data_IF_000269765616
#
_entry.id   IF_000269765616
#
_cell.length_a   1.000
_cell.length_b   1.000
_cell.length_c   1.000
_cell.angle_alpha   90.00
_cell.angle_beta   90.00
_cell.angle_gamma   90.00
#
_symmetry.space_group_name_H-M   'P 1'
#
loop_
_entity.id
_entity.type
_entity.pdbx_description
1 polymer ?
#
# COMPACT_ATOMS: atom_id res chain seq x y z
N UNK A 1 15.39 -25.65 -1.57
CA UNK A 1 14.08 -26.02 -0.97
C UNK A 1 13.39 -25.27 -0.51
N UNK A 2 12.47 -25.28 -0.26
CA UNK A 2 11.42 -24.45 0.71
C UNK A 2 10.16 -25.28 0.27
N UNK A 3 10.06 -25.10 2.35
CA UNK A 3 8.34 -25.91 2.71
C UNK A 3 7.23 -25.15 1.92
N UNK A 4 5.56 -25.50 1.60
CA UNK A 4 5.08 -25.12 1.33
C UNK A 4 4.35 -23.49 1.70
N UNK A 5 4.64 -23.94 3.08
CA UNK A 5 4.40 -22.63 4.25
C UNK A 5 4.67 -21.47 3.55
N UNK A 6 5.97 -21.49 3.38
CA UNK A 6 7.18 -20.48 3.08
C UNK A 6 6.87 -19.81 1.76
N UNK A 7 6.39 -21.18 0.61
CA UNK A 7 6.08 -20.30 -0.55
C UNK A 7 5.02 -19.82 -1.18
N UNK A 8 3.73 -19.82 -0.11
CA UNK A 8 2.49 -19.49 -0.49
C UNK A 8 2.69 -17.69 0.61
N UNK A 9 3.26 -18.09 1.28
CA UNK A 9 4.00 -16.59 2.15
C UNK A 9 3.78 -15.76 1.08
N UNK A 10 5.82 -15.82 0.91
CA UNK A 10 6.23 -15.33 -0.28
C UNK A 10 5.66 -14.87 -1.42
N UNK A 11 4.82 -15.77 -1.95
CA UNK A 11 3.85 -15.03 -3.16
C UNK A 11 3.09 -14.20 -2.82
N UNK A 12 2.24 -14.06 -1.80
CA UNK A 12 1.68 -12.80 -0.80
C UNK A 12 2.13 -11.68 -0.78
N UNK A 13 3.59 -11.96 -0.05
CA UNK A 13 4.11 -10.53 0.40
C UNK A 13 4.87 -9.93 -0.47
N UNK A 14 4.83 -10.20 -2.17
CA UNK A 14 5.68 -9.41 -3.37
C UNK A 14 4.97 -9.40 -4.09
N UNK A 15 3.67 -9.64 -3.95
CA UNK A 15 2.30 -9.12 -5.21
C UNK A 15 1.46 -8.54 -4.33
N UNK A 16 1.44 -7.95 -2.72
CA UNK A 16 0.47 -7.04 -2.05
C UNK A 16 1.39 -5.95 -1.62
N UNK A 17 0.80 -4.52 -1.34
CA UNK A 17 1.53 -3.47 -0.57
C UNK A 17 1.63 -4.02 0.83
N UNK A 18 2.23 -4.35 1.30
CA UNK A 18 2.69 -5.26 2.63
C UNK A 18 3.94 -4.87 3.12
N UNK A 19 3.82 -3.98 4.11
CA UNK A 19 5.28 -3.58 4.87
C UNK A 19 5.31 -4.18 6.18
N UNK A 20 6.17 -5.13 6.20
CA UNK A 20 6.32 -5.68 7.19
C UNK A 20 7.68 -4.86 8.33
N UNK A 21 7.19 -4.78 9.76
CA UNK A 21 7.86 -4.07 10.49
C UNK A 21 8.33 -5.69 11.35
N UNK A 22 9.24 -5.15 11.92
CA UNK A 22 10.08 -6.57 13.11
C UNK A 22 9.61 -5.57 14.35
N UNK A 23 9.02 -6.47 15.70
CA UNK A 23 8.75 -6.26 16.38
C UNK A 23 9.71 -6.06 17.36
N UNK A 24 11.32 -6.30 16.78
CA UNK A 24 12.20 -6.50 17.63
C UNK A 24 13.34 -5.76 16.69
N UNK A 25 14.84 -6.82 17.11
CA UNK A 25 15.51 -6.28 16.33
C UNK A 25 16.05 -6.63 14.75
N UNK A 26 14.82 -6.79 14.27
CA UNK A 26 15.16 -7.53 12.85
C UNK A 26 16.24 -8.53 12.54
N UNK A 27 16.44 -9.28 13.47
CA UNK A 27 17.37 -10.98 13.58
C UNK A 27 16.57 -11.62 14.37
N UNK A 28 15.55 -11.67 13.91
CA UNK A 28 14.68 -12.98 15.10
C UNK A 28 14.65 -14.68 13.55
N UNK A 29 15.19 -15.24 14.70
CA UNK A 29 15.38 -16.43 13.72
C UNK A 29 14.18 -17.13 13.76
N UNK A 30 14.09 -17.33 12.26
CA UNK A 30 13.26 -18.13 11.69
C UNK A 30 13.03 -20.16 11.86
N UNK A 31 12.30 -20.65 12.84
CA UNK A 31 11.89 -21.65 12.92
C UNK A 31 10.51 -22.02 12.57
N UNK A 32 10.25 -23.12 12.14
CA UNK A 32 8.58 -24.15 11.84
C UNK A 32 7.75 -23.37 13.36
N UNK A 33 8.34 -23.20 14.52
CA UNK A 33 7.40 -22.45 15.67
C UNK A 33 7.19 -20.96 15.45
N UNK A 34 8.57 -20.30 15.21
CA UNK A 34 8.90 -18.65 15.31
C UNK A 34 8.50 -17.72 13.91
N UNK A 35 8.57 -18.90 12.99
CA UNK A 35 8.63 -18.29 11.53
C UNK A 35 6.27 -17.51 11.55
N UNK A 36 5.81 -17.94 12.62
CA UNK A 36 4.54 -16.79 12.53
C UNK A 36 4.78 -15.73 13.36
N UNK A 37 5.39 -15.58 14.42
CA UNK A 37 5.98 -14.78 15.46
C UNK A 37 6.83 -12.91 14.52
N UNK A 38 7.37 -12.96 13.38
CA UNK A 38 7.60 -11.87 12.67
C UNK A 38 7.74 -12.32 11.28
N UNK A 39 6.52 -11.66 10.64
CA UNK A 39 6.81 -11.80 9.16
C UNK A 39 7.79 -11.07 8.20
N UNK A 40 8.36 -9.78 9.18
CA UNK A 40 9.27 -8.80 8.81
C UNK A 40 11.11 -9.97 8.79
N UNK A 41 11.48 -10.43 9.62
CA UNK A 41 12.36 -11.14 9.36
C UNK A 41 12.07 -12.72 8.94
N UNK A 42 11.21 -13.22 8.14
CA UNK A 42 10.83 -14.16 7.80
C UNK A 42 10.83 -14.26 6.26
N UNK A 43 9.93 -12.46 5.68
CA UNK A 43 10.23 -12.17 4.14
C UNK A 43 11.52 -12.20 4.03
N UNK A 44 12.70 -11.71 4.93
CA UNK A 44 14.09 -11.14 4.63
C UNK A 44 15.07 -12.19 4.67
N UNK A 45 14.32 -13.82 4.87
CA UNK A 45 14.95 -14.99 5.17
C UNK A 45 14.67 -15.73 3.81
N UNK A 46 13.27 -15.33 3.31
CA UNK A 46 12.91 -16.11 2.02
C UNK A 46 13.90 -15.07 0.99
N UNK A 47 14.11 -13.88 1.31
CA UNK A 47 15.16 -13.40 0.21
C UNK A 47 16.79 -14.06 0.42
N UNK A 48 16.99 -13.86 1.30
CA UNK A 48 18.08 -14.51 1.71
C UNK A 48 18.44 -15.76 0.61
N UNK A 49 17.82 -16.85 1.05
CA UNK A 49 17.96 -18.12 0.14
C UNK A 49 17.61 -18.03 -1.16
N UNK A 50 17.19 -17.08 -1.22
CA UNK A 50 16.90 -17.16 -3.22
C UNK A 50 16.04 -17.05 -3.67
N UNK A 51 14.59 -16.88 -2.60
CA UNK A 51 13.14 -17.00 -3.28
C UNK A 51 12.85 -15.33 -4.41
N UNK A 52 12.53 -15.61 -5.58
CA UNK A 52 12.39 -14.53 -6.21
C UNK A 52 10.87 -14.62 -6.64
N UNK A 53 10.49 -13.57 -7.49
CA UNK A 53 9.00 -13.44 -8.14
C UNK A 53 9.03 -14.27 -9.80
N UNK A 54 10.58 -14.62 -9.69
CA UNK A 54 10.11 -15.78 -11.28
C UNK A 54 10.19 -14.46 -12.53
N UNK A 55 11.39 -13.67 -12.79
CA UNK A 55 11.24 -13.62 -13.74
C UNK A 55 12.57 -13.07 -14.61
N UNK A 56 13.19 -14.68 -14.83
CA UNK A 56 13.80 -14.60 -16.32
C UNK A 56 14.78 -16.50 -16.32
N UNK A 57 13.79 -17.07 -16.33
CA UNK A 57 14.38 -18.39 -17.30
C UNK A 57 15.54 -17.46 -18.47
N UNK A 58 16.44 -17.41 -18.16
CA UNK A 58 17.65 -17.12 -18.71
C UNK A 58 17.43 -18.25 -20.37
N UNK A 59 16.88 -17.97 -20.98
CA UNK A 59 17.17 -19.44 -22.01
C UNK A 59 18.04 -20.62 -22.03
N UNK A 60 18.51 -21.40 -21.35
CA UNK A 60 19.68 -22.48 -21.60
C UNK A 60 18.91 -22.71 -23.41
N UNK A 61 19.23 -22.25 -24.46
CA UNK A 61 19.54 -23.14 -25.75
C UNK A 61 20.03 -24.52 -25.18
N UNK A 62 19.14 -25.46 -25.35
CA UNK A 62 19.23 -26.96 -25.23
C UNK A 62 18.17 -27.83 -26.41
N UNK A 63 18.22 -27.55 -27.45
CA UNK A 63 17.91 -28.11 -28.72
C UNK A 63 17.27 -29.89 -27.85
N UNK A 64 16.26 -30.33 -28.82
CA UNK A 64 15.66 -31.93 -28.72
C UNK A 64 14.56 -32.12 -28.21
N UNK A 65 13.38 -32.04 -28.95
CA UNK A 65 12.82 -33.11 -29.90
C UNK A 65 11.28 -33.47 -29.51
N UNK A 66 10.20 -33.02 -29.82
CA UNK A 66 8.94 -33.43 -29.72
C UNK A 66 8.60 -34.29 -28.15
N UNK A 67 7.22 -34.52 -27.72
CA UNK A 67 5.98 -34.57 -28.44
C UNK A 67 5.11 -34.16 -27.10
N UNK A 68 4.11 -34.04 -27.16
CA UNK A 68 2.49 -34.44 -27.21
C UNK A 68 1.47 -34.16 -26.02
N UNK A 69 0.34 -33.61 -26.09
CA UNK A 69 -0.86 -34.05 -25.44
C UNK A 69 -0.88 -33.50 -23.81
N UNK A 70 -1.68 -32.23 -23.97
CA UNK A 70 -3.26 -32.45 -23.61
C UNK A 70 -3.54 -31.87 -22.33
N UNK A 71 -3.97 -30.71 -21.39
CA UNK A 71 -4.55 -30.43 -20.72
C UNK A 71 -5.31 -29.04 -20.23
N UNK A 72 -5.99 -29.00 -20.98
CA UNK A 72 -7.06 -27.65 -21.40
C UNK A 72 -7.33 -27.23 -19.42
N UNK A 73 -7.48 -25.68 -19.11
CA UNK A 73 -8.43 -25.15 -19.28
C UNK A 73 -8.36 -23.41 -19.10
N UNK A 74 -8.47 -22.68 -19.99
CA UNK A 74 -8.57 -20.85 -19.25
C UNK A 74 -9.41 -20.63 -18.69
N UNK A 75 -9.60 -19.73 -17.59
CA UNK A 75 -10.50 -18.44 -18.28
C UNK A 75 -9.00 -16.68 -17.92
N UNK A 76 -9.10 -16.42 -18.64
CA UNK A 76 -8.90 -14.83 -18.81
C UNK A 76 -10.27 -14.07 -18.55
N UNK A 77 -10.62 -13.03 -18.03
CA UNK A 77 -11.90 -12.05 -18.53
C UNK A 77 -11.42 -11.22 -18.64
N UNK A 78 -11.11 -10.81 -20.13
CA UNK A 78 -10.67 -9.12 -20.14
C UNK A 78 -12.06 -8.86 -21.06
N UNK A 79 -13.36 -8.18 -20.65
CA UNK A 79 -14.21 -7.60 -21.39
C UNK A 79 -14.54 -6.15 -21.80
N UNK A 80 -13.60 -5.69 -22.77
CA UNK A 80 -14.03 -4.59 -23.49
C UNK A 80 -15.20 -4.52 -24.78
N UNK A 81 -16.00 -3.87 -24.75
CA UNK A 81 -16.16 -3.34 -26.37
C UNK A 81 -17.48 -3.11 -26.44
N UNK A 82 -17.54 -1.87 -26.68
CA UNK A 82 -18.37 -0.94 -27.24
C UNK A 82 -19.34 -1.56 -28.54
N UNK A 83 -20.66 -1.12 -28.18
CA UNK A 83 -21.14 -0.76 -29.63
C UNK A 83 -22.25 -0.04 -29.26
N UNK A 84 -22.91 0.38 -30.62
CA UNK A 84 -23.62 1.87 -30.50
C UNK A 84 -24.79 1.39 -30.69
N UNK A 85 -26.08 2.15 -30.19
CA UNK A 85 -27.58 1.94 -30.53
C UNK A 85 -28.36 3.38 -31.00
N UNK A 86 -28.89 3.67 -31.66
CA UNK A 86 -29.51 5.15 -32.13
C UNK A 86 -31.20 4.79 -31.65
N UNK A 87 -31.85 5.58 -30.81
CA UNK A 87 -32.92 7.03 -31.21
C UNK A 87 -33.83 6.80 -30.25
N UNK A 88 -33.86 8.21 -29.85
CA UNK A 88 -34.89 9.26 -29.87
C UNK A 88 -36.21 8.84 -28.59
N UNK A 89 -35.98 9.70 -27.53
CA UNK A 89 -37.03 10.18 -26.82
C UNK A 89 -36.70 11.79 -25.84
N UNK A 90 -37.31 13.07 -26.08
CA UNK A 90 -36.83 13.89 -25.44
C UNK A 90 -37.24 14.29 -24.49
N UNK A 91 -36.59 14.59 -23.35
CA UNK A 91 -36.87 15.35 -22.11
C UNK A 91 -35.38 16.18 -21.19
N UNK A 92 -35.44 17.20 -21.48
CA UNK A 92 -34.66 17.54 -20.05
C UNK A 92 -34.20 17.83 -18.79
N UNK A 93 -32.57 17.30 -19.22
CA UNK A 93 -32.23 18.02 -17.88
C UNK A 93 -30.68 17.96 -18.03
N UNK A 94 -30.12 19.02 -18.44
CA UNK A 94 -28.54 18.58 -18.62
C UNK A 94 -27.42 18.55 -17.03
N UNK A 95 -28.08 17.27 -16.64
CA UNK A 95 -26.95 17.24 -15.35
C UNK A 95 -25.62 16.63 -15.73
N UNK A 96 -24.65 17.09 -15.53
CA UNK A 96 -23.55 16.89 -15.78
C UNK A 96 -23.46 16.09 -14.40
N UNK A 97 -23.33 14.87 -14.36
CA UNK A 97 -22.20 14.19 -13.33
C UNK A 97 -21.55 14.20 -13.63
N UNK A 98 -20.28 15.24 -12.05
CA UNK A 98 -19.72 15.48 -11.85
C UNK A 98 -18.90 14.12 -11.09
N UNK A 99 -17.76 13.54 -11.64
CA UNK A 99 -16.74 12.83 -11.38
C UNK A 99 -16.91 12.44 -10.00
N UNK A 100 -17.59 11.29 -9.39
CA UNK A 100 -17.09 11.23 -8.40
C UNK A 100 -15.78 11.62 -7.43
N UNK A 101 -14.54 11.46 -8.67
CA UNK A 101 -13.36 11.71 -8.23
C UNK A 101 -13.33 13.52 -7.71
N UNK A 102 -13.69 14.73 -8.62
CA UNK A 102 -14.42 15.53 -8.21
C UNK A 102 -14.99 15.87 -7.05
N UNK A 103 -15.85 15.15 -7.01
CA UNK A 103 -16.15 15.45 -5.29
C UNK A 103 -15.73 14.97 -4.38
N UNK A 104 -14.73 13.95 -4.63
CA UNK A 104 -13.84 13.95 -3.16
C UNK A 104 -12.72 15.18 -3.24
N UNK A 105 -11.69 15.57 -4.35
CA UNK A 105 -10.79 16.57 -4.63
C UNK A 105 -11.62 17.47 -4.03
N UNK A 106 -12.48 17.89 -4.52
CA UNK A 106 -13.00 19.24 -3.94
C UNK A 106 -13.87 19.03 -1.91
N UNK A 107 -13.72 17.85 -1.58
CA UNK A 107 -13.76 17.57 -0.11
C UNK A 107 -12.39 17.25 0.52
N UNK A 108 -11.31 17.27 0.08
CA UNK A 108 -9.93 17.00 0.45
C UNK A 108 -9.45 18.85 0.03
N UNK A 109 -9.71 19.59 -1.01
CA UNK A 109 -9.64 20.98 -0.98
C UNK A 109 -10.09 21.68 -0.05
N UNK A 110 -11.42 21.54 0.51
CA UNK A 110 -12.31 22.40 1.64
C UNK A 110 -11.68 21.48 2.98
N UNK A 111 -11.07 20.18 3.26
CA UNK A 111 -10.36 19.82 4.41
C UNK A 111 -8.75 20.28 4.77
N UNK A 112 -8.46 21.65 4.32
CA UNK A 112 -7.05 22.43 4.67
C UNK A 112 -7.15 22.26 6.15
N UNK A 113 -5.46 21.73 6.57
CA UNK A 113 -5.12 22.10 7.81
C UNK A 113 -4.74 23.47 8.21
N UNK A 114 -5.62 23.47 9.48
CA UNK A 114 -5.02 25.16 9.95
C UNK A 114 -3.71 25.06 9.76
N UNK A 115 -2.80 26.09 9.67
CA UNK A 115 -1.74 26.23 10.14
C UNK A 115 -1.39 26.78 11.67
N UNK A 116 -1.00 25.81 12.30
CA UNK A 116 -0.48 25.95 13.66
C UNK A 116 0.57 26.89 13.94
N UNK A 117 0.60 27.47 15.10
CA UNK A 117 1.94 28.80 15.19
C UNK A 117 2.15 28.10 17.15
N UNK A 118 3.55 28.27 16.96
CA UNK A 118 4.11 27.62 18.14
C UNK A 118 4.30 28.86 19.48
N UNK A 119 3.11 29.56 19.10
CA UNK A 119 3.32 30.90 20.26
C UNK A 119 4.23 30.74 21.00
N UNK A 120 5.49 31.09 20.67
CA UNK A 120 6.64 31.71 21.08
C UNK A 120 6.15 32.36 22.28
N UNK A 121 6.73 32.21 23.09
CA UNK A 121 6.96 33.66 24.27
C UNK A 121 8.14 34.33 24.27
N UNK A 122 8.71 34.74 22.99
CA UNK A 122 10.28 35.82 23.32
C UNK A 122 10.66 36.06 24.42
N UNK A 123 9.67 36.54 25.39
CA UNK A 123 10.14 37.29 27.21
C UNK A 123 9.93 36.22 27.92
N UNK A 124 10.33 34.77 27.66
CA UNK A 124 11.48 33.86 28.23
C UNK A 124 12.55 33.85 28.33
N UNK A 125 12.89 32.81 28.76
CA UNK A 125 14.79 32.64 28.46
C UNK A 125 14.87 31.28 27.60
N UNK A 126 15.64 31.72 26.09
CA UNK A 126 15.19 29.83 25.14
C UNK A 126 16.30 29.38 25.57
N UNK A 127 16.03 28.61 26.87
CA UNK A 127 16.58 27.39 27.74
C UNK A 127 16.27 26.16 26.61
N UNK A 128 16.98 25.07 26.28
CA UNK A 128 16.65 23.96 25.60
C UNK A 128 15.67 23.57 25.68
N UNK A 129 15.38 23.29 27.03
CA UNK A 129 14.23 22.40 27.79
C UNK A 129 13.08 23.65 27.45
N UNK A 130 13.04 24.48 27.37
CA UNK A 130 11.87 25.94 27.12
C UNK A 130 11.46 25.43 25.81
N UNK A 131 12.11 25.52 24.99
CA UNK A 131 12.00 25.37 23.64
C UNK A 131 11.75 23.85 23.22
N UNK A 132 11.90 22.65 23.86
CA UNK A 132 11.37 21.29 23.67
C UNK A 132 9.72 21.02 24.04
N UNK A 133 9.80 21.97 25.14
CA UNK A 133 8.76 21.78 25.77
C UNK A 133 7.40 22.75 25.00
N UNK A 134 7.61 23.97 24.30
CA UNK A 134 7.27 24.57 23.10
C UNK A 134 7.11 23.62 21.51
N UNK A 135 7.98 23.03 21.19
CA UNK A 135 7.59 22.06 20.63
C UNK A 135 6.78 20.66 20.76
N UNK A 136 6.89 20.30 21.86
CA UNK A 136 6.57 19.03 22.05
C UNK A 136 4.53 19.11 22.12
N UNK A 137 4.67 21.09 22.64
CA UNK A 137 3.19 20.89 23.04
C UNK A 137 2.18 21.57 21.34
N UNK A 138 3.51 21.53 20.60
CA UNK A 138 3.07 21.65 19.31
C UNK A 138 2.45 20.72 18.70
N UNK A 139 3.42 19.61 18.47
CA UNK A 139 3.87 18.73 18.41
C UNK A 139 1.96 17.73 18.71
N UNK A 140 2.04 17.59 20.07
CA UNK A 140 0.80 17.36 20.39
C UNK A 140 -0.64 17.66 20.01
N UNK A 141 -0.54 18.96 19.72
CA UNK A 141 -1.65 19.94 19.10
C UNK A 141 -2.36 19.06 18.09
N UNK A 142 -1.00 19.38 16.95
CA UNK A 142 -0.78 18.92 15.71
C UNK A 142 -1.24 17.82 15.25
N UNK A 143 -1.03 16.43 16.40
CA UNK A 143 -1.44 15.24 16.30
C UNK A 143 -3.26 15.13 16.59
N UNK A 144 -3.66 15.68 17.69
CA UNK A 144 -4.65 15.77 17.71
C UNK A 144 -5.89 16.62 17.19
N UNK A 145 -5.31 17.48 16.09
CA UNK A 145 -5.81 18.56 14.65
C UNK A 145 -5.96 17.20 14.04
N UNK A 146 -4.67 16.40 13.50
CA UNK A 146 -4.52 15.32 12.31
C UNK A 146 -5.04 14.42 12.41
N UNK A 147 -5.50 13.83 14.17
CA UNK A 147 -6.62 12.84 14.21
C UNK A 147 -8.19 13.05 13.84
N UNK A 148 -8.31 13.89 14.41
CA UNK A 148 -9.75 14.90 14.01
C UNK A 148 -9.86 15.10 13.02
N UNK A 149 -9.13 15.60 11.92
CA UNK A 149 -9.33 15.77 10.66
C UNK A 149 -9.57 14.52 9.71
N UNK A 150 -8.66 13.58 10.53
CA UNK A 150 -9.06 12.32 9.94
C UNK A 150 -10.04 11.35 9.69
N UNK A 151 -11.29 11.99 10.78
CA UNK A 151 -12.77 11.67 10.83
C UNK A 151 -13.62 11.87 9.67
N UNK A 152 -12.92 12.94 9.15
CA UNK A 152 -14.00 13.53 7.97
C UNK A 152 -13.65 13.70 6.90
N UNK A 153 -12.56 13.25 6.55
CA UNK A 153 -12.06 12.55 5.33
C UNK A 153 -12.69 11.80 4.44
N UNK A 154 -13.51 11.64 3.12
CA UNK A 154 -14.52 11.06 2.67
C UNK A 154 -13.22 9.76 2.14
#
# INVERSE_FOLDING_TARGET
WSCEGCKAFFKRSIQGPVDYICPATNTCTIDKHRRKSCQACRLRRCYEVGMNKGSQRKERKSSGTTSGLKGKRCRADSSDSAINSTNNGASSSKAAKRSRSASILEALQKADLPVLESYHNHNLPATRVHLLNTLIKLADRELVYLINWAKHVP
#
